data_IF_059633940595
#
_entry.id   IF_059633940595
#
_cell.length_a   1.000
_cell.length_b   1.000
_cell.length_c   1.000
_cell.angle_alpha   90.00
_cell.angle_beta   90.00
_cell.angle_gamma   90.00
#
_symmetry.space_group_name_H-M   'P 1'
#
loop_
_entity.id
_entity.type
_entity.pdbx_description
1 polymer ?
#
# COMPACT_ATOMS: atom_id res chain seq x y z
N UNK A 1 17.28 2.01 12.26
CA UNK A 1 18.00 2.31 11.34
C UNK A 1 17.51 3.33 9.99
N UNK A 2 17.45 4.01 9.56
CA UNK A 2 17.09 5.50 8.72
C UNK A 2 17.47 5.06 7.37
N UNK A 3 16.72 4.98 6.45
CA UNK A 3 17.13 4.94 4.99
C UNK A 3 17.07 6.55 4.41
N UNK A 4 18.50 7.05 4.19
CA UNK A 4 18.44 8.33 3.81
C UNK A 4 19.02 8.63 2.22
N UNK A 5 19.41 7.23 2.03
CA UNK A 5 20.10 7.58 0.37
C UNK A 5 19.24 7.39 -0.74
N UNK A 6 18.72 8.12 -1.36
CA UNK A 6 18.23 8.08 -2.63
C UNK A 6 18.98 7.12 -3.32
N UNK A 7 19.70 6.79 -3.37
CA UNK A 7 20.47 5.37 -4.27
C UNK A 7 19.95 4.13 -3.45
N UNK A 8 19.34 3.86 -2.40
CA UNK A 8 19.33 3.28 -1.87
C UNK A 8 18.52 1.98 -2.58
N UNK A 9 18.51 0.55 -2.43
CA UNK A 9 17.91 -0.43 -3.57
C UNK A 9 16.43 -0.51 -3.31
N UNK A 10 15.81 -0.49 -1.65
CA UNK A 10 14.99 -0.46 -1.87
C UNK A 10 13.86 0.82 -2.00
N UNK A 11 14.96 1.72 -1.52
CA UNK A 11 14.13 3.47 -2.70
C UNK A 11 13.69 2.88 -4.03
N UNK A 12 14.38 2.81 -4.53
CA UNK A 12 14.51 2.47 -6.53
C UNK A 12 13.66 1.54 -6.78
N UNK A 13 13.90 0.75 -5.44
CA UNK A 13 12.66 -0.80 -6.31
C UNK A 13 10.99 0.01 -5.78
N UNK A 14 10.64 0.96 -4.65
CA UNK A 14 9.08 1.31 -4.49
C UNK A 14 9.28 2.59 -5.67
N UNK A 15 10.14 3.20 -6.08
CA UNK A 15 9.68 3.74 -7.31
C UNK A 15 9.58 2.99 -8.88
N UNK A 16 10.36 2.09 -8.32
CA UNK A 16 9.74 0.84 -10.03
C UNK A 16 8.14 0.64 -9.97
N UNK A 17 8.08 0.44 -8.70
CA UNK A 17 6.36 -0.49 -8.25
C UNK A 17 5.55 0.70 -8.68
N UNK A 18 5.89 2.29 -8.64
CA UNK A 18 4.89 2.89 -9.20
C UNK A 18 4.19 2.65 -10.62
N UNK A 19 4.91 1.50 -11.49
CA UNK A 19 4.71 1.64 -12.95
C UNK A 19 3.79 -0.03 -12.19
N UNK A 20 2.69 -0.32 -13.37
CA UNK A 20 1.95 -1.69 -13.46
C UNK A 20 2.66 -2.73 -13.85
N UNK A 21 3.78 -2.34 -15.05
CA UNK A 21 4.74 -3.67 -15.60
C UNK A 21 5.20 -4.02 -14.51
N UNK A 22 6.08 -2.85 -13.31
CA UNK A 22 6.70 -3.59 -12.83
C UNK A 22 6.17 -4.60 -11.19
N UNK A 23 5.00 -3.86 -11.30
CA UNK A 23 3.80 -4.60 -9.82
C UNK A 23 3.65 -5.82 -10.49
N UNK A 24 3.12 -5.79 -11.99
CA UNK A 24 2.56 -7.66 -12.53
C UNK A 24 3.87 -8.45 -12.47
N UNK A 25 5.32 -7.28 -12.65
CA UNK A 25 6.55 -8.73 -12.70
C UNK A 25 6.96 -9.27 -11.42
N UNK A 26 6.34 -8.82 -10.49
CA UNK A 26 7.14 -8.04 -8.90
C UNK A 26 6.08 -9.17 -8.33
N UNK A 27 4.81 -9.36 -8.90
CA UNK A 27 3.24 -10.06 -8.15
C UNK A 27 3.16 -8.99 -6.68
N UNK A 28 3.63 -7.30 -6.52
CA UNK A 28 3.93 -6.40 -6.21
C UNK A 28 2.60 -5.43 -6.01
N UNK A 29 2.58 -4.78 -5.07
CA UNK A 29 1.60 -3.33 -4.98
C UNK A 29 1.92 -2.66 -3.74
N UNK A 30 2.13 -1.40 -3.49
CA UNK A 30 2.05 -0.29 -2.75
C UNK A 30 0.49 0.00 -2.12
N UNK A 31 0.42 0.69 -0.96
CA UNK A 31 -0.49 0.96 -0.21
C UNK A 31 -0.12 2.13 0.66
N UNK A 32 -0.24 3.21 0.13
CA UNK A 32 -0.17 4.17 1.00
C UNK A 32 -0.82 5.08 1.24
N UNK A 33 -0.50 5.71 2.76
CA UNK A 33 -1.69 6.28 3.54
C UNK A 33 -1.88 5.41 5.19
N UNK A 34 -2.59 6.39 5.81
CA UNK A 34 -3.26 5.53 6.95
C UNK A 34 -4.54 4.94 7.00
N UNK A 35 -5.30 5.54 6.43
CA UNK A 35 -6.79 5.18 5.71
C UNK A 35 -6.85 3.61 5.16
N UNK A 36 -5.99 3.34 4.07
CA UNK A 36 -5.69 2.21 3.26
C UNK A 36 -5.04 1.28 3.79
N UNK A 37 -3.97 1.33 4.35
CA UNK A 37 -3.54 0.51 5.47
C UNK A 37 -3.93 0.02 6.72
N UNK A 38 -5.28 0.54 7.53
CA UNK A 38 -5.86 0.28 8.20
C UNK A 38 -7.25 -0.29 7.73
N UNK A 39 -7.52 -0.51 6.57
CA UNK A 39 -8.58 -0.88 5.65
C UNK A 39 -7.90 -2.50 5.49
N UNK A 40 -6.58 -2.40 4.66
CA UNK A 40 -5.64 -3.87 4.49
C UNK A 40 -5.42 -4.78 5.51
N UNK A 41 -5.34 -4.51 7.08
CA UNK A 41 -5.12 -4.85 8.46
C UNK A 41 -6.38 -5.34 8.74
N UNK A 42 -7.60 -4.55 8.70
CA UNK A 42 -8.84 -5.04 9.05
C UNK A 42 -9.26 -6.28 8.27
N UNK A 43 -8.93 -5.98 6.58
CA UNK A 43 -9.14 -7.49 6.34
C UNK A 43 -8.20 -8.75 6.02
N UNK A 44 -7.17 -8.95 7.01
CA UNK A 44 -6.10 -9.89 7.07
C UNK A 44 -5.19 -9.83 5.97
N UNK A 45 -4.87 -8.62 5.32
CA UNK A 45 -3.95 -8.40 4.26
C UNK A 45 -2.67 -7.60 5.03
N UNK A 46 -1.90 -8.36 5.63
CA UNK A 46 -0.36 -8.04 6.13
C UNK A 46 0.46 -7.71 4.85
N UNK A 47 1.23 -6.43 5.12
CA UNK A 47 2.20 -6.20 4.01
C UNK A 47 3.40 -7.08 4.19
N UNK A 48 4.38 -6.99 3.71
CA UNK A 48 5.53 -7.66 3.35
C UNK A 48 6.57 -6.29 4.14
N UNK A 49 6.38 -5.45 3.49
CA UNK A 49 7.32 -4.61 4.43
C UNK A 49 6.73 -3.04 4.38
N UNK A 50 6.83 -2.47 5.38
CA UNK A 50 6.20 -1.16 5.98
C UNK A 50 7.46 -0.01 6.42
N UNK A 51 7.13 0.94 5.28
CA UNK A 51 8.33 2.43 5.51
C UNK A 51 7.53 3.64 6.02
N UNK A 52 8.27 3.90 6.83
CA UNK A 52 7.54 4.92 7.99
C UNK A 52 8.57 6.06 7.69
N UNK A 53 7.72 7.59 8.03
CA UNK A 53 8.30 8.87 8.13
C UNK A 53 7.93 9.17 9.22
N UNK A 54 7.83 9.65 10.66
CA UNK A 54 7.55 9.94 11.59
C UNK A 54 7.18 11.38 11.50
N UNK A 55 8.19 11.91 11.34
CA UNK A 55 8.02 13.09 10.77
C UNK A 55 6.92 14.01 9.75
N UNK A 56 6.07 13.11 9.10
CA UNK A 56 5.30 13.25 8.27
C UNK A 56 4.11 12.82 8.41
N UNK A 57 3.86 12.60 9.61
CA UNK A 57 2.74 12.09 10.56
C UNK A 57 1.87 13.28 10.60
N UNK A 58 0.21 12.56 10.57
CA UNK A 58 -0.46 13.91 10.12
C UNK A 58 -1.34 13.50 11.56
N UNK A 59 -1.86 12.42 12.09
CA UNK A 59 -2.67 12.01 13.48
C UNK A 59 -1.45 11.67 14.67
N UNK A 60 -2.67 11.04 15.34
CA UNK A 60 -2.08 10.59 16.32
C UNK A 60 -2.07 8.83 16.79
N UNK A 61 -2.67 8.11 15.92
CA UNK A 61 -2.70 6.81 15.78
C UNK A 61 -2.13 6.34 15.17
N UNK A 62 -1.34 6.76 14.21
CA UNK A 62 -0.16 5.92 13.62
C UNK A 62 0.81 4.98 14.51
N UNK A 63 0.83 5.18 15.47
CA UNK A 63 1.27 4.09 16.41
C UNK A 63 1.17 2.87 16.78
N UNK A 64 -0.55 3.17 17.00
CA UNK A 64 -1.25 2.19 17.04
C UNK A 64 -1.61 0.53 15.91
N UNK A 65 -1.52 1.70 14.78
CA UNK A 65 -1.50 1.07 13.38
C UNK A 65 -0.16 0.41 13.14
N UNK A 66 0.65 1.21 13.54
CA UNK A 66 2.49 0.41 12.89
C UNK A 66 2.42 -0.59 14.11
N UNK A 67 2.03 -0.86 15.45
CA UNK A 67 2.72 -1.89 16.31
C UNK A 67 1.71 -3.23 15.71
N UNK A 68 0.14 -3.10 15.40
CA UNK A 68 -0.68 -3.85 14.94
C UNK A 68 0.00 -4.52 13.59
N UNK A 69 0.63 -3.84 12.55
CA UNK A 69 1.25 -3.85 11.58
C UNK A 69 2.76 -4.96 12.09
N UNK A 70 3.15 -4.48 12.61
CA UNK A 70 4.76 -5.23 13.68
C UNK A 70 4.47 -6.51 13.96
N UNK A 71 3.47 -6.23 14.61
CA UNK A 71 2.73 -8.01 15.40
C UNK A 71 2.34 -9.09 14.12
N UNK A 72 1.70 -8.13 13.10
CA UNK A 72 1.91 -9.62 12.08
C UNK A 72 3.40 -9.92 11.54
N UNK A 73 4.36 -9.58 11.76
CA UNK A 73 5.92 -9.82 11.43
C UNK A 73 5.66 -8.96 10.09
N UNK A 74 5.20 -8.18 9.82
CA UNK A 74 6.11 -6.93 8.84
C UNK A 74 7.54 -6.47 9.36
N UNK A 75 8.60 -6.40 8.14
CA UNK A 75 9.32 -5.47 8.19
C UNK A 75 9.53 -4.09 8.14
N UNK A 76 9.93 -3.39 9.13
CA UNK A 76 9.31 -2.00 9.75
C UNK A 76 11.32 -1.14 8.84
N UNK A 77 10.78 -0.28 7.77
CA UNK A 77 12.16 0.53 8.18
C UNK A 77 11.54 2.27 7.85
N UNK A 78 12.44 3.03 8.77
CA UNK A 78 11.97 4.57 8.87
C UNK A 78 12.45 5.16 7.48
N UNK A 79 12.20 5.85 6.73
CA UNK A 79 12.99 6.93 5.65
C UNK A 79 12.99 8.00 6.12
N UNK A 80 14.47 8.88 5.39
CA UNK A 80 14.21 10.23 5.37
C UNK A 80 13.24 11.01 4.96
N UNK A 81 12.72 12.22 5.31
CA UNK A 81 11.90 12.82 4.23
C UNK A 81 11.90 13.06 3.22
N UNK A 82 13.40 13.59 2.85
CA UNK A 82 13.47 13.39 1.25
C UNK A 82 13.51 12.13 0.45
N UNK A 83 13.74 10.95 1.28
CA UNK A 83 13.32 9.94 0.84
C UNK A 83 12.10 9.03 0.49
N UNK A 84 11.08 9.15 1.68
CA UNK A 84 9.79 9.11 1.54
C UNK A 84 9.39 10.21 0.26
N UNK A 85 9.47 10.99 0.67
CA UNK A 85 8.90 12.39 -0.69
C UNK A 85 9.21 11.93 -1.81
N UNK A 86 10.16 11.21 -2.14
CA UNK A 86 10.85 10.56 -3.34
C UNK A 86 10.15 9.16 -3.78
N UNK A 87 9.46 8.71 -2.99
CA UNK A 87 8.35 7.23 -3.40
C UNK A 87 7.23 7.68 -3.23
N UNK A 88 6.92 8.36 -2.41
CA UNK A 88 5.13 8.97 -2.42
C UNK A 88 4.55 9.36 -4.01
N UNK A 89 3.10 8.74 -3.63
CA UNK A 89 2.31 9.51 -5.35
C UNK A 89 1.75 10.29 -4.58
N UNK A 90 1.89 10.83 -3.49
CA UNK A 90 0.80 11.96 -3.11
C UNK A 90 1.91 12.79 -3.20
N UNK A 91 1.24 14.31 -3.52
CA UNK A 91 1.54 15.03 -3.30
C UNK A 91 2.12 16.05 -1.87
N UNK A 92 1.24 15.47 -0.61
CA UNK A 92 0.77 15.68 0.33
C UNK A 92 0.99 14.12 0.89
N UNK A 93 2.43 13.41 1.24
CA UNK A 93 2.43 12.20 2.11
C UNK A 93 1.97 12.35 3.50
N UNK A 94 1.58 11.29 4.18
CA UNK A 94 0.97 10.66 5.67
C UNK A 94 2.01 9.73 6.26
N UNK A 95 3.74 9.73 5.88
CA UNK A 95 4.47 8.92 5.73
C UNK A 95 4.23 8.00 5.93
N UNK A 96 3.14 7.05 5.55
CA UNK A 96 3.39 6.10 5.92
C UNK A 96 3.26 5.09 4.45
N UNK A 97 3.61 3.87 4.12
CA UNK A 97 3.83 3.73 3.10
C UNK A 97 4.03 1.87 2.73
N UNK A 98 3.07 0.91 2.64
CA UNK A 98 3.81 -0.17 2.55
C UNK A 98 3.60 -1.05 1.25
N UNK A 99 4.43 -2.45 1.49
CA UNK A 99 4.18 -3.03 0.04
C UNK A 99 3.74 -4.60 0.14
N UNK A 100 3.23 -5.05 -0.36
CA UNK A 100 2.37 -6.00 -0.04
C UNK A 100 1.74 -7.02 -1.30
N UNK A 101 2.03 -8.10 -1.28
CA UNK A 101 1.59 -8.96 -2.79
C UNK A 101 0.73 -8.78 -3.25
N UNK A 102 0.50 -9.08 -4.37
CA UNK A 102 -1.28 -8.93 -5.11
C UNK A 102 -1.72 -9.71 -4.90
N UNK A 103 -3.10 -9.88 -4.95
CA UNK A 103 -4.14 -10.61 -5.04
C UNK A 103 -4.79 -10.93 -6.39
N UNK A 104 -5.10 -11.76 -7.02
CA UNK A 104 -6.13 -11.97 -8.10
C UNK A 104 -7.55 -12.08 -7.71
N UNK A 105 -8.41 -12.23 -6.99
CA UNK A 105 -9.34 -13.12 -7.32
C UNK A 105 -9.91 -13.43 -8.30
N UNK A 106 -10.65 -14.48 -8.43
CA UNK A 106 -10.74 -15.51 -9.91
C UNK A 106 -12.40 -15.56 -9.46
N UNK A 107 -13.20 -15.45 -10.28
CA UNK A 107 -15.01 -15.62 -10.70
C UNK A 107 -15.16 -16.42 -9.42
N UNK A 108 -14.40 -17.90 -9.72
CA UNK A 108 -15.21 -18.91 -8.69
C UNK A 108 -14.72 -19.16 -7.37
N UNK A 109 -13.94 -18.07 -7.08
CA UNK A 109 -13.87 -17.40 -5.53
C UNK A 109 -14.50 -16.95 -5.12
N UNK A 110 -15.80 -16.87 -6.10
CA UNK A 110 -17.04 -16.05 -5.22
C UNK A 110 -18.50 -16.88 -5.67
N UNK A 111 -18.41 -18.31 -4.12
CA UNK A 111 -18.97 -19.41 -4.18
C UNK A 111 -20.63 -19.45 -3.75
N UNK A 112 -20.42 -18.15 -2.88
CA UNK A 112 -22.49 -17.93 -2.69
C UNK A 112 -23.28 -16.80 -3.15
N UNK A 113 -23.55 -16.67 -4.09
CA UNK A 113 -24.58 -16.04 -4.46
C UNK A 113 -25.93 -15.37 -4.42
N UNK A 114 -26.33 -16.15 -3.40
CA UNK A 114 -27.44 -16.07 -2.77
C UNK A 114 -27.93 -14.31 -2.09
N UNK A 115 -28.05 -13.50 -2.73
CA UNK A 115 -28.79 -12.36 -2.15
C UNK A 115 -27.16 -10.84 -2.71
N UNK A 116 -26.74 -11.07 -3.45
CA UNK A 116 -25.75 -9.65 -3.82
C UNK A 116 -26.12 -9.19 -4.79
N UNK A 117 -25.71 -8.30 -4.49
CA UNK A 117 -25.81 -6.60 -5.66
C UNK A 117 -24.70 -6.58 -6.14
N UNK A 118 -24.26 -6.84 -7.88
CA UNK A 118 -23.56 -7.46 -8.41
C UNK A 118 -23.49 -6.03 -9.64
N UNK A 119 -22.05 -5.41 -9.42
CA UNK A 119 -21.94 -4.01 -10.52
C UNK A 119 -20.80 -4.97 -11.21
N UNK A 120 -21.16 -4.80 -12.33
CA UNK A 120 -20.24 -4.79 -13.40
C UNK A 120 -19.78 -3.53 -14.19
N UNK A 121 -18.41 -3.80 -14.41
CA UNK A 121 -17.54 -2.42 -15.22
C UNK A 121 -17.24 -2.57 -16.64
N UNK A 122 -17.48 -2.50 -17.85
CA UNK A 122 -17.49 -2.49 -18.62
C UNK A 122 -16.69 -1.31 -19.25
N UNK A 123 -15.24 -1.14 -19.79
CA UNK A 123 -14.36 -0.54 -20.63
C UNK A 123 -14.01 0.84 -19.69
N UNK A 124 -13.98 0.22 -18.18
CA UNK A 124 -13.30 1.73 -17.54
C UNK A 124 -12.26 2.45 -17.73
N UNK A 125 -11.98 3.24 -18.42
CA UNK A 125 -10.67 4.22 -18.74
C UNK A 125 -9.94 4.83 -17.96
N UNK A 126 -10.63 5.18 -16.63
CA UNK A 126 -9.96 6.42 -15.54
C UNK A 126 -10.09 5.16 -14.32
N UNK A 127 -8.38 5.02 -13.91
CA UNK A 127 -8.72 4.34 -12.79
C UNK A 127 -9.29 5.10 -11.71
N UNK A 128 -9.53 6.19 -11.29
CA UNK A 128 -10.15 7.40 -10.36
C UNK A 128 -11.65 6.55 -10.36
N UNK A 129 -12.18 6.28 -11.52
CA UNK A 129 -13.96 6.04 -11.74
C UNK A 129 -13.96 4.55 -11.05
N UNK A 130 -12.93 3.79 -11.04
CA UNK A 130 -13.27 2.56 -10.10
C UNK A 130 -13.25 2.88 -8.69
N UNK A 131 -12.14 3.47 -8.86
CA UNK A 131 -12.13 3.50 -6.97
C UNK A 131 -13.39 4.46 -6.53
N UNK A 132 -14.02 4.63 -7.00
CA UNK A 132 -15.08 5.24 -6.72
C UNK A 132 -16.69 4.98 -6.73
N UNK A 133 -16.81 3.96 -7.15
CA UNK A 133 -18.09 3.22 -7.81
C UNK A 133 -17.87 2.40 -6.37
#
# INVERSE_FOLDING_TARGET
MIITSLQNPKIKNLVKLRTRKQRDKQQLYIIEGYRALLRAMDHGHSPDELYICPELFIGSNETALIERIEESGTDILELSPEAFKKVAYRERPEGLMAVAKQFHPELDDFTDAQKQLIITGEAIEKPGNLGTM
#
